data_IF_320966382843
#
_entry.id   IF_320966382843
#
_cell.length_a   1.000
_cell.length_b   1.000
_cell.length_c   1.000
_cell.angle_alpha   90.00
_cell.angle_beta   90.00
_cell.angle_gamma   90.00
#
_symmetry.space_group_name_H-M   'P 1'
#
loop_
_entity.id
_entity.type
_entity.pdbx_description
1 polymer ?
#
# COMPACT_ATOMS: atom_id res chain seq x y z
N UNK A 1 25.94 -5.22 -6.90
CA UNK A 1 26.84 -5.45 -7.96
C UNK A 1 27.79 -4.84 -7.25
N UNK A 2 29.07 -5.22 -6.96
CA UNK A 2 30.63 -4.58 -6.66
C UNK A 2 30.25 -3.61 -8.19
N UNK A 3 31.06 -2.10 -7.63
CA UNK A 3 30.55 -0.91 -8.05
C UNK A 3 31.27 -0.69 -9.32
N UNK A 4 32.61 -2.19 -9.04
CA UNK A 4 33.88 -2.30 -10.17
C UNK A 4 33.45 -3.32 -11.33
N UNK A 5 32.47 -4.09 -11.15
CA UNK A 5 32.25 -5.42 -11.95
C UNK A 5 32.29 -4.86 -13.24
N UNK A 6 31.37 -3.59 -13.44
CA UNK A 6 30.93 -3.11 -14.73
C UNK A 6 32.19 -2.80 -15.49
N UNK A 7 33.21 -2.16 -14.79
CA UNK A 7 34.48 -1.55 -15.16
C UNK A 7 35.54 -2.30 -15.50
N UNK A 8 35.66 -3.77 -14.52
CA UNK A 8 36.14 -5.04 -14.96
C UNK A 8 36.00 -5.71 -15.93
N UNK A 9 34.95 -5.57 -16.22
CA UNK A 9 34.15 -6.94 -17.45
C UNK A 9 34.00 -5.69 -18.67
N UNK A 10 34.25 -4.17 -18.83
CA UNK A 10 34.71 -3.63 -19.69
C UNK A 10 36.07 -3.53 -20.01
N UNK A 11 36.94 -3.48 -19.08
CA UNK A 11 38.52 -4.05 -19.23
C UNK A 11 39.01 -5.27 -20.01
N UNK A 12 37.92 -6.49 -18.90
CA UNK A 12 37.80 -7.58 -19.80
C UNK A 12 37.69 -7.64 -21.46
N UNK A 13 36.42 -6.81 -21.69
CA UNK A 13 35.90 -6.96 -23.65
C UNK A 13 37.48 -6.38 -24.15
N UNK A 14 38.15 -4.72 -23.69
CA UNK A 14 38.95 -4.23 -24.03
C UNK A 14 40.26 -5.33 -24.36
N UNK A 15 40.33 -5.72 -23.80
CA UNK A 15 41.77 -7.06 -23.78
C UNK A 15 41.57 -8.15 -24.54
N UNK A 16 40.18 -8.58 -24.78
CA UNK A 16 39.74 -9.23 -25.56
C UNK A 16 40.12 -8.60 -27.09
N UNK A 17 39.57 -7.62 -27.08
CA UNK A 17 39.54 -6.71 -27.92
C UNK A 17 40.73 -6.68 -29.00
N UNK A 18 41.95 -5.95 -28.25
CA UNK A 18 43.46 -5.32 -28.15
C UNK A 18 43.86 -6.79 -28.17
N UNK A 19 43.72 -7.82 -27.81
CA UNK A 19 44.56 -9.70 -27.99
C UNK A 19 43.96 -10.04 -29.66
N UNK A 20 42.79 -9.94 -29.36
CA UNK A 20 42.35 -10.58 -30.86
C UNK A 20 42.80 -9.72 -31.97
N UNK A 21 42.64 -8.20 -32.06
CA UNK A 21 43.50 -7.74 -32.99
C UNK A 21 44.91 -7.56 -33.63
N UNK A 22 46.05 -8.10 -32.43
CA UNK A 22 47.04 -9.01 -32.75
C UNK A 22 47.11 -10.43 -33.16
N UNK A 23 46.25 -10.97 -32.89
CA UNK A 23 45.45 -12.02 -33.47
C UNK A 23 45.67 -12.12 -35.48
N UNK A 24 44.66 -11.27 -35.50
CA UNK A 24 44.06 -10.68 -36.79
C UNK A 24 45.32 -10.41 -37.71
N UNK A 25 46.07 -9.10 -37.11
CA UNK A 25 47.79 -8.72 -37.62
C UNK A 25 48.48 -9.93 -38.09
N UNK A 26 48.73 -11.01 -36.82
CA UNK A 26 49.60 -12.03 -37.40
C UNK A 26 48.76 -12.78 -38.30
N UNK A 27 47.61 -13.53 -38.32
CA UNK A 27 47.10 -13.87 -39.62
C UNK A 27 47.20 -13.27 -40.67
N UNK A 28 47.10 -11.70 -41.05
CA UNK A 28 47.45 -11.36 -42.18
C UNK A 28 48.81 -10.96 -42.48
N UNK A 29 50.01 -11.35 -41.85
CA UNK A 29 51.25 -11.12 -42.12
C UNK A 29 51.43 -12.61 -42.25
N UNK A 30 50.54 -13.74 -42.31
CA UNK A 30 51.47 -14.88 -42.59
C UNK A 30 50.53 -15.31 -43.72
N UNK A 31 49.10 -14.48 -44.05
CA UNK A 31 48.22 -14.87 -45.49
C UNK A 31 49.82 -14.03 -46.25
N UNK A 32 49.68 -12.58 -46.42
CA UNK A 32 50.91 -12.46 -47.00
C UNK A 32 52.34 -12.96 -47.21
N UNK A 33 52.94 -14.06 -46.30
CA UNK A 33 53.96 -14.76 -46.94
C UNK A 33 53.78 -15.89 -47.30
N UNK A 34 52.36 -16.35 -47.55
CA UNK A 34 52.34 -17.82 -47.89
C UNK A 34 52.03 -17.55 -49.25
N UNK A 35 50.85 -16.04 -49.70
CA UNK A 35 50.73 -15.61 -51.24
C UNK A 35 51.72 -15.55 -51.51
N UNK A 36 53.63 -14.57 -51.11
CA UNK A 36 54.54 -14.84 -52.07
C UNK A 36 55.35 -16.07 -51.79
N UNK A 37 55.39 -17.22 -51.47
CA UNK A 37 55.56 -18.22 -51.23
C UNK A 37 55.98 -19.06 -52.33
N UNK A 38 54.79 -18.69 -53.71
CA UNK A 38 55.37 -19.93 -54.27
C UNK A 38 55.86 -18.95 -56.15
N UNK A 39 56.98 -19.59 -55.98
CA UNK A 39 58.20 -19.03 -56.86
C UNK A 39 58.96 -18.27 -56.78
N UNK A 40 59.31 -18.30 -55.16
CA UNK A 40 60.53 -17.37 -54.47
C UNK A 40 61.46 -18.41 -53.83
N UNK A 41 62.45 -18.21 -53.57
CA UNK A 41 63.80 -18.87 -52.89
C UNK A 41 64.16 -18.37 -51.48
N UNK A 42 63.72 -18.73 -50.57
CA UNK A 42 64.47 -18.20 -49.18
C UNK A 42 63.33 -17.96 -48.72
N UNK A 43 62.06 -17.92 -48.75
CA UNK A 43 61.17 -18.01 -47.76
C UNK A 43 60.69 -18.34 -46.45
N UNK A 44 61.86 -19.49 -46.89
CA UNK A 44 61.38 -20.64 -45.55
C UNK A 44 61.62 -20.22 -43.79
N UNK A 45 62.44 -19.03 -43.78
CA UNK A 45 62.56 -18.59 -42.29
C UNK A 45 61.06 -17.43 -42.38
N UNK A 46 60.79 -16.84 -43.12
CA UNK A 46 59.94 -15.84 -42.77
C UNK A 46 58.36 -16.13 -42.58
N UNK A 47 58.23 -17.78 -43.30
CA UNK A 47 57.17 -18.74 -43.02
C UNK A 47 57.00 -19.06 -41.82
N UNK A 48 58.20 -19.57 -41.53
CA UNK A 48 58.22 -20.12 -39.81
C UNK A 48 58.19 -19.04 -38.82
N UNK A 49 58.84 -17.96 -39.47
CA UNK A 49 58.63 -17.15 -37.91
C UNK A 49 57.31 -16.47 -38.31
N UNK A 50 56.77 -16.49 -38.79
CA UNK A 50 55.37 -15.82 -39.31
C UNK A 50 54.04 -16.89 -38.55
N UNK A 51 54.37 -18.35 -38.68
CA UNK A 51 53.52 -19.63 -38.08
C UNK A 51 54.10 -19.66 -36.58
N UNK A 52 55.07 -19.72 -36.63
CA UNK A 52 55.14 -19.56 -34.78
C UNK A 52 54.91 -18.61 -33.77
N UNK A 53 54.78 -17.07 -34.71
CA UNK A 53 54.48 -16.17 -33.95
C UNK A 53 52.93 -16.06 -33.72
N UNK A 54 52.01 -16.17 -35.04
CA UNK A 54 50.57 -16.69 -35.17
C UNK A 54 50.13 -17.91 -34.33
N UNK A 55 51.00 -19.03 -33.72
CA UNK A 55 50.47 -19.96 -32.54
C UNK A 55 51.21 -19.60 -31.61
N UNK A 56 51.77 -18.84 -31.61
CA UNK A 56 52.13 -18.56 -29.96
C UNK A 56 51.12 -17.56 -29.63
N UNK A 57 50.69 -16.22 -30.47
CA UNK A 57 49.14 -15.64 -29.89
C UNK A 57 48.07 -16.23 -29.38
N UNK A 58 47.15 -17.53 -30.87
CA UNK A 58 46.74 -17.93 -30.72
C UNK A 58 46.31 -19.10 -29.36
N UNK A 59 48.05 -19.71 -28.99
CA UNK A 59 47.99 -20.95 -27.73
C UNK A 59 47.97 -19.39 -26.34
N UNK A 60 48.26 -18.16 -26.33
CA UNK A 60 48.16 -17.62 -25.50
C UNK A 60 46.74 -16.64 -25.39
N UNK A 61 46.15 -16.51 -26.40
CA UNK A 61 44.75 -16.11 -26.51
C UNK A 61 43.99 -17.11 -26.08
N UNK A 62 44.15 -18.10 -26.27
CA UNK A 62 43.14 -19.74 -25.81
C UNK A 62 43.32 -20.04 -24.57
N UNK A 63 44.55 -19.78 -23.83
CA UNK A 63 45.24 -19.93 -22.40
C UNK A 63 44.47 -19.09 -21.50
N UNK A 64 44.06 -17.61 -22.36
CA UNK A 64 43.30 -16.76 -21.18
C UNK A 64 41.67 -16.67 -21.42
N UNK A 65 41.30 -16.82 -22.55
CA UNK A 65 39.80 -16.72 -22.79
C UNK A 65 38.99 -17.82 -23.63
N UNK A 66 39.97 -19.43 -23.59
CA UNK A 66 39.30 -20.27 -24.32
C UNK A 66 38.50 -20.52 -23.33
N UNK A 67 37.87 -21.65 -23.57
CA UNK A 67 36.52 -22.93 -22.50
C UNK A 67 37.43 -22.95 -21.41
N UNK A 68 38.47 -23.13 -20.95
CA UNK A 68 39.08 -23.66 -19.83
C UNK A 68 40.11 -22.17 -19.49
N UNK A 69 40.18 -20.86 -20.27
CA UNK A 69 41.36 -20.20 -20.05
C UNK A 69 40.92 -19.16 -18.15
N UNK A 70 42.62 -18.76 -18.22
CA UNK A 70 42.21 -18.38 -16.77
C UNK A 70 41.04 -17.03 -16.39
N UNK A 71 41.04 -15.84 -17.73
CA UNK A 71 40.30 -15.44 -17.47
C UNK A 71 38.69 -15.63 -17.34
N UNK A 72 38.51 -16.45 -18.29
CA UNK A 72 36.92 -17.33 -18.24
C UNK A 72 36.73 -17.92 -17.11
N UNK A 73 37.75 -18.67 -16.51
CA UNK A 73 37.70 -19.63 -15.29
C UNK A 73 37.48 -18.37 -13.97
N UNK A 74 37.98 -17.21 -14.11
CA UNK A 74 37.91 -15.96 -12.98
C UNK A 74 36.68 -15.70 -13.11
N UNK A 75 36.21 -15.23 -13.92
CA UNK A 75 34.72 -14.81 -14.61
C UNK A 75 33.59 -16.19 -13.84
N UNK A 76 33.88 -17.22 -14.60
CA UNK A 76 32.95 -18.57 -13.81
C UNK A 76 32.56 -18.85 -12.40
N UNK A 77 34.27 -18.82 -11.41
CA UNK A 77 34.50 -18.43 -10.42
C UNK A 77 33.58 -17.11 -9.34
N UNK A 78 33.92 -15.68 -10.41
CA UNK A 78 33.24 -14.77 -9.67
C UNK A 78 31.57 -14.92 -9.75
N UNK A 79 31.45 -15.37 -11.04
CA UNK A 79 29.81 -15.57 -11.15
C UNK A 79 28.89 -16.35 -10.37
N UNK A 80 30.06 -17.53 -9.62
CA UNK A 80 29.48 -18.44 -9.00
C UNK A 80 29.62 -18.66 -7.68
N UNK A 81 30.80 -17.57 -6.97
CA UNK A 81 30.35 -16.64 -5.41
C UNK A 81 29.44 -16.11 -5.79
N UNK A 82 28.68 -15.69 -6.46
CA UNK A 82 27.45 -14.80 -6.35
C UNK A 82 26.20 -15.27 -6.76
N UNK A 83 26.25 -16.43 -6.99
CA UNK A 83 25.30 -17.48 -7.04
C UNK A 83 25.27 -18.14 -5.48
N UNK A 84 25.68 -18.31 -4.75
CA UNK A 84 25.65 -18.99 -3.33
C UNK A 84 24.12 -18.02 -2.87
N UNK A 85 23.46 -19.13 -2.28
CA UNK A 85 22.11 -18.65 -1.96
C UNK A 85 21.25 -18.31 -3.05
N UNK A 86 21.37 -18.43 -4.36
CA UNK A 86 20.17 -18.30 -5.54
C UNK A 86 19.03 -19.78 -5.17
N UNK A 87 19.92 -20.58 -5.44
CA UNK A 87 18.90 -22.19 -5.08
C UNK A 87 18.11 -21.78 -3.58
N UNK A 88 18.48 -21.49 -2.62
CA UNK A 88 17.75 -21.45 -1.01
C UNK A 88 16.93 -20.26 -1.70
N UNK A 89 17.67 -19.25 -2.31
CA UNK A 89 16.64 -18.03 -2.47
C UNK A 89 15.19 -18.09 -3.13
N UNK A 90 15.79 -19.21 -4.56
CA UNK A 90 13.96 -19.66 -5.16
C UNK A 90 13.41 -20.43 -4.45
N UNK A 91 14.24 -21.43 -3.56
CA UNK A 91 12.89 -22.27 -3.15
C UNK A 91 12.21 -21.70 -1.64
N UNK A 92 12.34 -20.39 -1.06
CA UNK A 92 12.56 -19.39 0.20
C UNK A 92 10.99 -18.71 -0.72
N UNK A 93 11.43 -18.28 -2.27
CA UNK A 93 10.68 -17.47 -2.99
C UNK A 93 9.22 -18.47 -3.24
N UNK A 94 9.31 -19.63 -3.78
CA UNK A 94 8.74 -20.31 -3.81
C UNK A 94 7.46 -21.26 -2.58
N UNK A 95 8.16 -21.24 -1.63
CA UNK A 95 7.19 -21.27 -0.05
C UNK A 95 6.71 -20.27 0.27
N UNK A 96 7.21 -18.88 -0.04
CA UNK A 96 6.46 -17.64 -0.24
C UNK A 96 5.26 -17.36 -0.90
N UNK A 97 5.45 -17.88 -2.28
CA UNK A 97 3.86 -17.82 -3.28
C UNK A 97 3.23 -18.82 -2.89
N UNK A 98 3.27 -20.52 -2.25
CA UNK A 98 2.28 -21.56 -1.51
C UNK A 98 2.19 -20.52 -0.64
N UNK A 99 2.20 -20.09 0.62
CA UNK A 99 2.11 -19.23 1.76
C UNK A 99 1.07 -18.09 1.09
N UNK A 100 1.30 -17.22 0.32
CA UNK A 100 0.70 -16.41 -0.11
C UNK A 100 -0.72 -17.07 -0.99
N UNK A 101 -0.76 -17.55 -1.62
CA UNK A 101 -1.57 -18.49 -2.09
C UNK A 101 -2.80 -18.89 -1.12
N UNK A 102 -2.40 -19.31 -0.06
CA UNK A 102 -3.08 -19.39 1.39
C UNK A 102 -4.03 -18.36 1.97
N UNK A 103 -3.07 -17.37 2.14
CA UNK A 103 -3.35 -16.26 2.52
C UNK A 103 -4.62 -15.24 1.48
N UNK A 104 -4.18 -15.41 0.24
CA UNK A 104 -5.59 -14.85 -0.87
C UNK A 104 -6.69 -15.72 -0.93
N UNK A 105 -6.31 -16.91 -0.97
CA UNK A 105 -7.53 -18.02 -0.53
C UNK A 105 -8.48 -17.70 0.50
N UNK A 106 -8.21 -18.26 1.70
CA UNK A 106 -8.51 -17.54 3.40
C UNK A 106 -9.17 -15.89 2.62
N UNK A 107 -8.90 -14.68 2.54
CA UNK A 107 -9.37 -13.79 2.04
C UNK A 107 -10.52 -13.57 1.00
N UNK A 108 -10.50 -14.29 0.18
CA UNK A 108 -11.14 -14.87 -0.76
C UNK A 108 -12.81 -15.95 -0.55
N UNK A 109 -11.91 -16.58 0.39
CA UNK A 109 -13.25 -17.74 1.12
C UNK A 109 -13.94 -16.32 2.27
N UNK A 110 -13.41 -15.32 2.89
CA UNK A 110 -14.01 -14.34 3.41
C UNK A 110 -14.90 -13.63 2.47
N UNK A 111 -14.39 -13.19 1.64
CA UNK A 111 -15.17 -12.60 0.48
C UNK A 111 -16.55 -12.90 -0.14
N UNK A 112 -16.45 -14.40 -0.07
CA UNK A 112 -17.08 -15.24 -1.18
C UNK A 112 -17.99 -16.06 0.31
N UNK A 113 -17.82 -15.63 1.25
CA UNK A 113 -19.35 -15.97 2.22
C UNK A 113 -20.71 -15.74 1.56
N UNK A 114 -22.10 -16.46 1.94
CA UNK A 114 -23.49 -16.47 1.13
C UNK A 114 -23.90 -15.38 1.89
N UNK A 115 -24.60 -14.29 1.41
CA UNK A 115 -25.39 -13.46 2.32
C UNK A 115 -26.91 -13.81 1.76
N UNK A 116 -27.45 -13.90 2.49
CA UNK A 116 -28.67 -14.23 2.39
C UNK A 116 -29.72 -12.83 2.23
N UNK A 117 -30.88 -13.11 1.09
CA UNK A 117 -31.82 -12.61 0.78
C UNK A 117 -31.97 -11.36 1.30
N UNK A 118 -31.97 -11.13 2.89
CA UNK A 118 -32.35 -10.20 3.77
C UNK A 118 -31.18 -9.14 3.98
N UNK A 119 -29.63 -9.59 3.73
CA UNK A 119 -29.08 -8.74 4.18
C UNK A 119 -28.66 -8.14 2.84
N UNK A 120 -28.60 -9.07 1.71
CA UNK A 120 -28.41 -8.05 0.43
C UNK A 120 -29.63 -6.91 0.32
N UNK A 121 -30.64 -7.12 0.61
CA UNK A 121 -31.49 -6.15 0.58
C UNK A 121 -31.70 -5.42 1.68
N UNK A 122 -30.84 -5.52 2.46
CA UNK A 122 -30.22 -4.05 3.63
C UNK A 122 -29.00 -3.76 3.04
N UNK A 123 -28.18 -4.45 2.74
CA UNK A 123 -27.11 -3.33 2.25
C UNK A 123 -27.47 -2.70 1.03
N UNK A 124 -28.59 -2.78 -0.25
CA UNK A 124 -29.09 -2.02 -1.38
C UNK A 124 -29.58 -1.34 -0.63
N UNK A 125 -30.40 -1.32 0.30
CA UNK A 125 -30.81 0.08 1.08
C UNK A 125 -29.50 1.01 1.61
N UNK A 126 -28.88 0.66 2.16
CA UNK A 126 -28.08 1.40 2.87
C UNK A 126 -27.20 1.92 1.74
N UNK A 127 -27.18 1.42 0.32
CA UNK A 127 -26.38 2.17 -0.76
C UNK A 127 -27.06 3.30 -1.45
N UNK A 128 -28.22 2.65 -1.41
CA UNK A 128 -29.51 4.12 -2.19
C UNK A 128 -29.53 5.31 -1.08
N UNK A 129 -29.64 4.97 0.34
CA UNK A 129 -29.59 6.24 1.41
C UNK A 129 -28.02 6.71 0.99
N UNK A 130 -26.66 6.05 0.59
CA UNK A 130 -25.61 6.72 1.27
C UNK A 130 -25.18 7.45 -0.28
N UNK A 131 -25.81 7.06 -1.58
CA UNK A 131 -26.08 8.24 -3.13
C UNK A 131 -26.92 9.11 -2.66
N UNK A 132 -27.50 9.11 -1.98
CA UNK A 132 -29.08 10.47 -1.47
C UNK A 132 -28.10 11.11 -0.89
N UNK A 133 -27.39 10.94 0.05
CA UNK A 133 -26.70 11.58 0.84
C UNK A 133 -25.46 12.12 0.83
N UNK A 134 -24.76 11.71 -0.63
CA UNK A 134 -23.77 11.71 -1.31
C UNK A 134 -24.41 12.85 -1.77
N UNK A 135 -25.15 12.70 -3.04
CA UNK A 135 -25.49 14.01 -3.76
C UNK A 135 -26.60 15.12 -2.97
N UNK A 136 -26.76 15.12 -2.07
CA UNK A 136 -27.50 15.94 -1.00
C UNK A 136 -26.60 17.20 -0.22
N UNK A 137 -25.24 16.16 -0.37
CA UNK A 137 -24.05 17.04 0.52
C UNK A 137 -23.29 17.93 -0.49
N UNK A 138 -23.23 17.28 -1.57
CA UNK A 138 -22.32 17.77 -2.86
C UNK A 138 -21.17 17.50 -2.76
N UNK A 139 -20.74 16.06 -2.15
CA UNK A 139 -19.92 15.74 -1.28
C UNK A 139 -19.07 14.42 -2.77
N UNK A 140 -17.84 14.03 -2.64
CA UNK A 140 -17.19 13.66 -3.78
C UNK A 140 -17.05 11.93 -3.48
N UNK A 141 -17.15 11.34 -4.35
CA UNK A 141 -16.93 9.80 -4.50
C UNK A 141 -15.75 9.27 -3.91
N UNK A 142 -15.54 8.41 -3.42
CA UNK A 142 -14.21 7.47 -2.98
C UNK A 142 -13.47 6.65 -4.19
N UNK A 143 -12.07 7.06 -3.92
CA UNK A 143 -11.72 6.05 -4.92
C UNK A 143 -12.14 4.79 -4.79
N UNK A 144 -12.50 3.63 -5.67
CA UNK A 144 -12.61 2.51 -5.44
C UNK A 144 -11.49 1.64 -4.30
N UNK A 145 -11.68 0.49 -3.42
CA UNK A 145 -10.90 0.03 -2.88
C UNK A 145 -9.51 -0.88 -3.72
N UNK A 146 -8.50 -0.64 -3.22
CA UNK A 146 -6.99 -1.49 -3.64
C UNK A 146 -7.49 -2.74 -4.28
N UNK A 147 -7.20 -3.21 -5.63
CA UNK A 147 -7.35 -4.81 -6.23
C UNK A 147 -6.14 -5.62 -4.98
N UNK A 148 -6.91 -6.48 -4.58
CA UNK A 148 -5.55 -7.70 -4.23
C UNK A 148 -4.34 -7.71 -5.17
N UNK A 149 -3.41 -7.73 -4.73
CA UNK A 149 -2.43 -8.04 -5.22
C UNK A 149 -2.18 -9.32 -5.63
N UNK A 150 -1.14 -9.47 -7.22
CA UNK A 150 -1.52 -10.67 -7.45
C UNK A 150 -0.15 -11.69 -7.15
N UNK A 151 1.08 -11.16 -6.55
CA UNK A 151 1.88 -11.96 -6.03
C UNK A 151 2.60 -11.49 -4.51
N UNK A 152 3.25 -12.22 -3.80
CA UNK A 152 3.48 -11.81 -2.45
C UNK A 152 4.37 -10.89 -2.43
N UNK A 153 5.39 -10.71 -3.74
CA UNK A 153 6.42 -9.49 -3.83
C UNK A 153 5.32 -8.03 -3.75
N UNK A 154 4.36 -8.27 -5.30
CA UNK A 154 3.06 -7.23 -5.04
C UNK A 154 2.91 -6.68 -3.64
N UNK A 155 2.30 -7.79 -3.33
CA UNK A 155 1.47 -7.90 -1.93
C UNK A 155 2.21 -7.27 -0.67
N UNK A 156 3.78 -8.16 -0.62
CA UNK A 156 4.28 -6.77 0.51
C UNK A 156 4.70 -5.51 -0.32
N UNK A 157 4.82 -4.88 -1.45
CA UNK A 157 5.02 -3.83 -1.89
C UNK A 157 3.69 -2.63 -1.70
N UNK A 158 2.62 -3.88 -1.55
CA UNK A 158 1.44 -2.91 -1.47
C UNK A 158 1.45 -2.69 0.26
N UNK A 159 1.29 -3.64 1.08
CA UNK A 159 1.80 -3.87 2.95
C UNK A 159 2.24 -2.32 3.15
N UNK A 160 3.59 -2.44 2.21
CA UNK A 160 4.69 -1.24 2.74
C UNK A 160 4.48 0.28 2.16
N UNK A 161 3.50 -0.03 0.84
CA UNK A 161 3.30 1.39 0.27
C UNK A 161 1.89 1.71 0.92
N UNK A 162 1.21 0.82 1.45
CA UNK A 162 0.54 1.37 2.53
C UNK A 162 0.57 1.49 3.98
N UNK A 163 1.46 1.10 4.45
CA UNK A 163 2.42 1.69 6.07
C UNK A 163 2.92 2.81 5.47
N UNK A 164 3.93 3.15 4.52
CA UNK A 164 4.21 4.47 3.95
C UNK A 164 2.79 5.41 3.73
N UNK A 165 2.06 5.25 3.52
CA UNK A 165 0.71 6.00 3.48
C UNK A 165 0.03 6.48 4.76
N UNK A 166 0.13 5.55 5.72
CA UNK A 166 0.07 5.92 7.04
C UNK A 166 0.53 6.47 7.52
N UNK A 167 2.26 6.05 7.72
CA UNK A 167 3.14 7.28 8.47
C UNK A 167 3.25 9.21 7.55
N UNK A 168 2.57 8.71 6.66
CA UNK A 168 2.61 10.21 5.81
C UNK A 168 1.07 10.58 6.19
N UNK A 169 0.14 9.93 6.67
CA UNK A 169 -0.90 10.33 7.46
C UNK A 169 -0.76 10.74 8.98
N UNK A 170 0.23 10.66 9.25
CA UNK A 170 -0.06 10.62 10.51
C UNK A 170 1.19 11.66 10.64
N UNK A 171 2.18 12.27 9.50
CA UNK A 171 3.47 13.17 9.45
C UNK A 171 2.58 14.43 9.33
N UNK A 172 1.56 14.64 8.01
CA UNK A 172 1.28 15.83 7.63
C UNK A 172 -0.29 16.55 8.36
N UNK A 173 -0.21 15.98 8.71
CA UNK A 173 -1.69 16.27 9.95
C UNK A 173 -1.76 16.86 11.00
N UNK A 174 -1.29 17.47 11.88
CA UNK A 174 -1.80 18.78 12.58
C UNK A 174 -2.99 19.14 12.48
N UNK A 175 -3.24 19.82 11.50
CA UNK A 175 -4.22 20.42 11.51
C UNK A 175 -5.84 19.53 11.08
N UNK A 176 -5.67 18.58 10.30
CA UNK A 176 -6.57 17.79 10.37
C UNK A 176 -6.91 16.25 11.09
N UNK A 177 -5.89 16.03 11.95
CA UNK A 177 -5.70 14.79 13.08
C UNK A 177 -6.68 14.83 14.15
N UNK A 178 -6.82 15.99 14.56
CA UNK A 178 -8.04 16.22 15.79
C UNK A 178 -9.42 15.84 14.87
N UNK A 179 -9.73 16.11 14.00
CA UNK A 179 -11.18 15.66 13.51
C UNK A 179 -11.00 14.65 13.02
N UNK A 180 -10.08 14.10 12.50
CA UNK A 180 -9.59 12.39 12.27
C UNK A 180 -9.89 11.12 13.91
N UNK A 181 -9.21 11.99 14.47
CA UNK A 181 -9.79 11.26 15.50
C UNK A 181 -10.90 11.26 16.48
N UNK A 182 -11.29 12.47 16.12
CA UNK A 182 -13.31 12.57 16.86
C UNK A 182 -13.83 11.70 15.55
N UNK A 183 -13.88 11.66 14.74
CA UNK A 183 -14.50 11.10 13.43
C UNK A 183 -14.47 9.05 13.90
N UNK A 184 -13.36 8.59 14.14
CA UNK A 184 -12.64 7.47 14.39
C UNK A 184 -13.00 6.97 15.59
N UNK A 185 -13.15 8.10 16.66
CA UNK A 185 -13.67 7.85 18.13
C UNK A 185 -15.01 7.81 17.82
N UNK A 186 -16.16 8.54 17.74
CA UNK A 186 -17.78 8.78 17.60
C UNK A 186 -17.66 7.53 16.59
N UNK A 187 -17.27 7.17 15.21
CA UNK A 187 -17.86 6.11 14.95
C UNK A 187 -17.68 4.82 15.72
N UNK A 188 -16.32 4.37 16.09
CA UNK A 188 -15.96 3.40 17.25
C UNK A 188 -16.75 3.50 18.09
N UNK A 189 -17.25 4.59 18.74
CA UNK A 189 -18.40 4.13 19.97
C UNK A 189 -19.50 4.13 19.45
N UNK A 190 -20.40 4.36 18.57
CA UNK A 190 -21.77 4.29 18.03
C UNK A 190 -22.10 3.41 17.19
N UNK A 191 -21.00 2.77 16.27
CA UNK A 191 -21.23 1.87 15.63
C UNK A 191 -20.23 0.59 16.03
N UNK A 192 -21.52 -0.42 15.75
CA UNK A 192 -21.15 -2.02 15.86
C UNK A 192 -19.66 -2.54 14.78
N UNK A 193 -19.04 -3.56 15.33
CA UNK A 193 -18.38 -3.90 14.32
C UNK A 193 -17.87 -5.33 14.43
N UNK A 194 -17.18 -6.40 13.60
CA UNK A 194 -17.63 -7.45 13.50
C UNK A 194 -16.56 -8.41 14.26
N UNK A 195 -17.22 -9.18 15.14
CA UNK A 195 -16.62 -10.09 16.05
C UNK A 195 -15.57 -11.30 15.62
N UNK A 196 -14.56 -10.96 16.37
CA UNK A 196 -13.66 -12.38 15.76
C UNK A 196 -14.11 -13.38 15.93
N UNK A 197 -14.73 -13.54 17.02
CA UNK A 197 -15.40 -15.09 17.04
C UNK A 197 -16.52 -15.30 16.11
N UNK A 198 -17.24 -14.36 16.55
CA UNK A 198 -18.44 -14.62 14.78
C UNK A 198 -18.25 -14.80 14.26
N UNK A 199 -16.94 -14.71 13.57
CA UNK A 199 -16.16 -14.12 12.26
C UNK A 199 -15.66 -15.84 11.71
N UNK A 200 -14.99 -16.32 12.81
CA UNK A 200 -14.74 -17.46 13.33
C UNK A 200 -16.13 -18.58 13.12
N UNK A 201 -17.16 -18.43 13.68
CA UNK A 201 -18.03 -19.10 14.09
C UNK A 201 -18.46 -19.16 11.94
N UNK A 202 -18.98 -17.85 11.39
CA UNK A 202 -19.06 -18.15 10.01
C UNK A 202 -18.00 -19.01 9.25
N UNK A 203 -16.81 -18.74 9.42
CA UNK A 203 -15.79 -19.50 8.93
C UNK A 203 -16.33 -21.08 9.07
N UNK A 204 -16.80 -21.44 10.30
CA UNK A 204 -16.82 -23.23 10.62
C UNK A 204 -18.42 -23.38 10.11
N UNK A 205 -19.00 -22.50 9.63
CA UNK A 205 -20.88 -22.80 8.89
C UNK A 205 -21.87 -22.29 9.45
N UNK A 206 -20.98 -21.54 11.04
CA UNK A 206 -22.05 -21.03 11.68
C UNK A 206 -22.71 -19.61 11.43
N UNK A 207 -22.89 -18.90 12.83
CA UNK A 207 -22.91 -17.20 12.29
C UNK A 207 -23.83 -16.92 11.81
N UNK A 208 -25.25 -16.39 12.09
CA UNK A 208 -26.22 -16.27 11.64
C UNK A 208 -25.83 -14.86 12.03
N UNK A 209 -26.87 -14.02 11.13
CA UNK A 209 -26.62 -12.08 11.24
C UNK A 209 -25.31 -11.80 11.26
N UNK A 210 -24.23 -12.22 11.22
CA UNK A 210 -22.73 -11.18 11.13
C UNK A 210 -23.39 -10.58 9.75
N UNK A 211 -23.76 -11.05 8.71
CA UNK A 211 -24.29 -10.30 7.38
C UNK A 211 -24.72 -9.26 7.87
N UNK A 212 -25.48 -9.29 8.65
CA UNK A 212 -26.46 -8.03 8.08
C UNK A 212 -25.63 -6.61 8.92
N UNK A 213 -26.15 -5.65 8.33
CA UNK A 213 -25.70 -3.96 8.67
C UNK A 213 -25.43 -3.66 10.49
N UNK A 214 -26.26 -3.93 11.25
CA UNK A 214 -26.04 -3.89 12.44
C UNK A 214 -24.80 -4.83 13.67
N UNK A 215 -24.28 -5.73 12.30
CA UNK A 215 -22.96 -6.17 13.23
C UNK A 215 -22.14 -5.88 12.41
N UNK A 216 -21.41 -4.98 11.59
CA UNK A 216 -20.59 -4.55 10.91
C UNK A 216 -20.87 -3.35 10.46
N UNK A 217 -21.14 -2.15 10.84
CA UNK A 217 -21.13 -1.21 10.71
C UNK A 217 -19.70 -0.37 10.63
N UNK A 218 -18.90 -0.25 11.59
CA UNK A 218 -17.49 0.23 11.10
C UNK A 218 -17.01 -0.46 10.01
N UNK A 219 -17.36 -2.01 9.46
CA UNK A 219 -16.32 -2.54 8.52
C UNK A 219 -17.16 -1.46 7.64
N UNK A 220 -18.56 -1.71 7.32
CA UNK A 220 -19.55 -0.81 6.48
C UNK A 220 -18.89 0.48 6.19
N UNK A 221 -19.10 1.59 6.94
CA UNK A 221 -18.02 2.92 7.09
C UNK A 221 -16.71 3.30 6.86
N UNK A 222 -16.05 2.19 6.60
CA UNK A 222 -14.68 1.68 6.20
C UNK A 222 -14.34 1.63 4.69
N UNK A 223 -15.42 0.43 4.31
CA UNK A 223 -15.18 0.09 2.75
C UNK A 223 -16.29 0.31 1.92
N UNK A 224 -17.38 0.67 2.38
CA UNK A 224 -18.81 1.04 1.59
C UNK A 224 -19.39 -0.40 0.37
N UNK A 225 -18.83 -1.22 0.60
CA UNK A 225 -18.89 -2.33 -0.15
C UNK A 225 -20.88 -3.00 -0.20
N UNK A 226 -21.41 -3.22 -1.05
CA UNK A 226 -22.64 -3.12 -1.68
C UNK A 226 -22.64 -5.01 -1.03
N UNK A 227 -21.63 -5.60 -1.15
CA UNK A 227 -21.86 -7.08 -0.39
C UNK A 227 -21.18 -6.83 0.62
N UNK A 228 -22.27 -7.48 1.30
CA UNK A 228 -21.86 -7.61 3.45
C UNK A 228 -20.21 -8.57 3.71
N UNK A 229 -20.53 -9.90 3.11
CA UNK A 229 -18.44 -10.64 3.03
C UNK A 229 -17.77 -9.90 2.59
N UNK A 230 -18.16 -8.58 1.56
CA UNK A 230 -16.92 -7.96 1.16
C UNK A 230 -16.20 -7.21 1.80
N UNK A 231 -17.05 -6.59 2.63
CA UNK A 231 -16.21 -5.35 3.85
C UNK A 231 -15.61 -6.16 4.84
N UNK A 232 -15.97 -6.94 5.21
CA UNK A 232 -15.22 -8.17 6.65
C UNK A 232 -14.33 -8.57 5.73
N UNK A 233 -14.32 -9.21 4.55
CA UNK A 233 -12.95 -9.22 4.08
C UNK A 233 -12.02 -7.80 3.65
N UNK A 234 -12.18 -6.90 3.39
CA UNK A 234 -11.42 -5.83 3.16
C UNK A 234 -10.90 -5.43 4.83
N UNK A 235 -11.64 -5.70 5.72
CA UNK A 235 -11.20 -5.15 6.92
C UNK A 235 -9.94 -6.81 7.62
N UNK A 236 -10.12 -7.79 7.27
CA UNK A 236 -9.42 -8.73 7.08
C UNK A 236 -8.34 -8.60 6.11
N UNK A 237 -8.48 -8.09 5.08
CA UNK A 237 -7.82 -7.72 4.16
C UNK A 237 -6.84 -6.62 4.73
N UNK A 238 -6.73 -5.65 4.90
CA UNK A 238 -6.09 -4.35 5.26
C UNK A 238 -5.07 -4.83 6.56
N UNK A 239 -6.05 -5.32 7.69
CA UNK A 239 -5.28 -6.08 8.87
C UNK A 239 -4.45 -7.04 8.38
N UNK A 240 -4.63 -7.94 7.59
CA UNK A 240 -2.98 -8.85 6.96
C UNK A 240 -2.15 -7.88 6.55
N UNK A 241 -2.29 -7.10 5.50
CA UNK A 241 -1.50 -6.19 4.88
C UNK A 241 -0.25 -5.35 6.30
N UNK A 242 -1.46 -4.81 6.96
CA UNK A 242 -0.89 -4.60 8.28
C UNK A 242 0.32 -5.07 9.00
N UNK A 243 -0.29 -6.49 9.43
CA UNK A 243 0.65 -7.59 10.29
C UNK A 243 1.54 -8.57 9.25
N UNK A 244 1.61 -8.18 7.77
CA UNK A 244 2.96 -8.33 7.21
C UNK A 244 3.74 -8.04 7.00
N UNK A 245 3.40 -6.22 7.29
CA UNK A 245 4.55 -5.51 7.06
C UNK A 245 5.17 -5.58 8.29
N UNK A 246 4.28 -5.75 9.43
CA UNK A 246 5.08 -5.94 10.74
C UNK A 246 6.11 -7.37 10.92
N UNK A 247 5.77 -8.37 10.55
CA UNK A 247 6.17 -9.06 10.69
C UNK A 247 7.54 -9.50 9.69
N UNK A 248 7.33 -8.79 8.91
CA UNK A 248 8.60 -8.66 7.48
C UNK A 248 9.51 -7.64 8.13
N UNK A 249 9.27 -7.15 8.85
CA UNK A 249 10.16 -6.04 9.59
C UNK A 249 10.97 -7.38 10.79
N UNK A 250 10.47 -7.93 11.51
CA UNK A 250 11.08 -8.56 12.67
C UNK A 250 11.44 -9.84 11.75
N UNK A 251 11.03 -10.48 10.88
CA UNK A 251 11.40 -11.22 9.85
C UNK A 251 12.96 -10.99 9.13
N UNK A 252 13.21 -9.77 9.43
CA UNK A 252 14.52 -8.77 8.43
C UNK A 252 15.85 -9.12 10.01
N UNK A 253 15.33 -9.28 11.00
CA UNK A 253 15.75 -8.80 12.19
C UNK A 253 16.09 -10.80 12.31
N UNK A 254 15.09 -12.17 12.66
CA UNK A 254 15.04 -12.99 12.71
C UNK A 254 15.89 -13.78 11.51
N UNK A 255 15.88 -13.33 10.27
CA UNK A 255 16.66 -13.92 9.21
C UNK A 255 18.17 -13.64 8.98
N UNK A 256 18.42 -12.32 9.63
CA UNK A 256 20.01 -12.33 9.38
C UNK A 256 20.95 -12.82 9.34
N UNK A 257 20.36 -14.67 9.53
CA UNK A 257 21.74 -15.29 10.20
C UNK A 257 22.54 -15.79 8.49
N UNK A 258 21.05 -15.61 7.36
CA UNK A 258 21.66 -16.54 6.07
C UNK A 258 22.26 -15.86 4.87
N UNK A 259 23.01 -15.05 5.37
CA UNK A 259 24.65 -14.51 5.29
C UNK A 259 24.63 -13.46 3.77
N UNK A 260 23.12 -13.84 2.96
CA UNK A 260 22.88 -13.30 1.51
C UNK A 260 21.98 -12.00 1.21
N UNK A 261 22.16 -10.78 1.63
CA UNK A 261 21.16 -10.12 1.58
C UNK A 261 19.81 -10.45 0.58
N UNK A 262 19.84 -11.14 -0.34
CA UNK A 262 18.59 -11.46 -1.23
C UNK A 262 17.92 -12.39 0.03
N UNK A 263 18.78 -13.75 0.25
CA UNK A 263 18.00 -14.70 0.58
C UNK A 263 17.52 -14.46 2.66
N UNK A 264 18.13 -13.46 3.02
CA UNK A 264 17.83 -12.77 4.25
C UNK A 264 15.99 -12.27 3.69
N UNK A 265 16.14 -11.44 2.63
CA UNK A 265 14.56 -10.79 2.04
C UNK A 265 13.67 -11.59 1.70
N UNK A 266 14.07 -12.59 1.45
CA UNK A 266 13.43 -14.07 0.57
C UNK A 266 12.97 -14.57 1.97
N UNK A 267 13.49 -15.07 2.92
CA UNK A 267 13.01 -15.56 4.45
C UNK A 267 12.93 -14.07 5.11
N UNK A 268 12.61 -13.25 5.15
CA UNK A 268 11.98 -12.79 6.04
C UNK A 268 10.66 -12.00 5.45
N UNK A 269 10.43 -12.20 3.82
CA UNK A 269 8.96 -12.33 3.21
C UNK A 269 8.29 -13.67 3.71
N UNK A 270 8.72 -14.82 3.95
CA UNK A 270 8.06 -15.92 4.17
C UNK A 270 7.89 -15.79 5.51
N UNK A 271 8.49 -15.55 6.38
CA UNK A 271 8.52 -15.31 7.86
C UNK A 271 7.26 -14.27 8.58
N UNK A 272 7.18 -13.31 7.10
CA UNK A 272 6.36 -12.56 7.27
C UNK A 272 4.91 -12.83 6.61
N UNK A 273 4.81 -13.25 5.59
CA UNK A 273 3.27 -14.04 5.40
C UNK A 273 3.13 -15.19 6.52
N UNK A 274 3.93 -16.05 6.79
CA UNK A 274 3.50 -16.90 7.54
C UNK A 274 3.09 -16.75 8.74
N UNK A 275 3.36 -15.52 9.82
CA UNK A 275 3.48 -14.98 10.73
C UNK A 275 2.14 -14.55 10.85
N UNK A 276 2.46 -13.48 9.28
CA UNK A 276 0.68 -12.84 9.31
C UNK A 276 -0.53 -13.48 9.20
N UNK A 277 -0.45 -14.62 8.84
CA UNK A 277 -1.27 -15.51 8.64
C UNK A 277 -1.79 -15.82 10.30
N UNK A 278 -0.81 -16.52 10.81
CA UNK A 278 -0.89 -17.06 12.25
C UNK A 278 -1.28 -15.94 13.06
N UNK A 279 -1.10 -14.92 12.85
CA UNK A 279 -2.10 -13.54 13.87
C UNK A 279 -3.76 -13.61 13.22
N UNK A 280 -3.75 -13.47 11.73
CA UNK A 280 -5.34 -13.96 11.87
C UNK A 280 -5.71 -15.01 12.60
N UNK A 281 -5.62 -16.30 12.26
CA UNK A 281 -6.04 -17.19 12.56
C UNK A 281 -6.11 -16.78 14.24
N UNK A 282 -4.85 -16.56 15.49
CA UNK A 282 -4.69 -16.19 16.48
C UNK A 282 -5.95 -15.15 16.50
N UNK A 283 -6.35 -14.32 16.15
CA UNK A 283 -7.21 -13.01 16.13
C UNK A 283 -8.47 -13.59 16.53
N UNK A 284 -9.00 -14.85 15.49
CA UNK A 284 -9.94 -15.41 15.23
C UNK A 284 -10.17 -16.35 16.17
N UNK A 285 -9.66 -17.00 16.73
CA UNK A 285 -9.17 -18.46 17.60
C UNK A 285 -9.69 -17.79 19.09
N UNK A 286 -8.48 -16.78 19.35
CA UNK A 286 -8.49 -16.35 20.66
C UNK A 286 -8.89 -14.42 21.39
N UNK A 287 -9.24 -14.17 20.01
CA UNK A 287 -9.63 -12.22 19.85
C UNK A 287 -8.46 -11.74 20.16
N UNK A 288 -7.24 -11.96 20.52
CA UNK A 288 -6.07 -11.38 20.85
C UNK A 288 -4.67 -11.67 20.31
N UNK A 289 -3.81 -11.11 20.09
CA UNK A 289 -2.63 -11.45 19.10
C UNK A 289 -1.77 -10.40 19.94
N UNK A 290 -0.11 -10.34 19.93
CA UNK A 290 1.00 -9.52 20.40
C UNK A 290 1.29 -8.93 19.18
N UNK A 291 1.59 -7.72 19.01
CA UNK A 291 2.14 -6.64 18.12
C UNK A 291 2.83 -7.78 17.65
N UNK A 292 4.36 -7.48 18.01
CA UNK A 292 5.70 -7.90 17.72
C UNK A 292 6.43 -8.97 18.81
N UNK A 293 7.08 -9.95 18.49
CA UNK A 293 8.57 -10.57 19.29
C UNK A 293 9.16 -9.51 19.98
N UNK A 294 9.19 -8.33 19.83
CA UNK A 294 9.88 -7.30 19.84
C UNK A 294 9.28 -6.13 20.95
N UNK A 295 7.76 -5.73 20.35
CA UNK A 295 6.91 -5.33 20.94
C UNK A 295 5.66 -6.02 21.74
N UNK A 296 5.64 -6.26 22.70
CA UNK A 296 4.77 -7.34 23.63
C UNK A 296 3.61 -6.82 23.98
N UNK A 297 3.30 -6.38 23.32
CA UNK A 297 1.52 -5.37 23.31
C UNK A 297 0.67 -6.23 23.05
N UNK A 298 -0.41 -6.53 23.41
CA UNK A 298 -1.52 -7.14 23.40
C UNK A 298 -2.42 -6.44 22.52
N UNK A 299 -2.81 -7.15 21.25
CA UNK A 299 -3.63 -6.02 20.47
C UNK A 299 -4.94 -6.99 19.79
N UNK A 300 -6.54 -6.20 19.49
CA UNK A 300 -7.23 -6.76 19.46
C UNK A 300 -8.05 -6.10 18.30
N UNK A 301 -9.01 -6.83 17.77
CA UNK A 301 -9.79 -6.43 16.30
C UNK A 301 -9.80 -5.23 16.21
N UNK A 302 -10.70 -4.87 17.48
CA UNK A 302 -10.88 -3.51 17.66
C UNK A 302 -9.60 -2.13 17.44
N UNK A 303 -8.99 -2.80 17.71
CA UNK A 303 -7.33 -1.56 17.92
C UNK A 303 -7.18 -1.33 16.73
N UNK A 304 -7.16 -2.34 15.50
CA UNK A 304 -6.85 -1.98 14.30
C UNK A 304 -8.57 -1.41 13.59
N UNK A 305 -9.50 -1.76 13.38
CA UNK A 305 -10.53 -0.89 13.36
C UNK A 305 -10.46 0.52 13.30
N UNK A 306 -9.85 0.87 15.38
CA UNK A 306 -10.13 2.30 15.12
C UNK A 306 -8.69 2.79 14.55
N UNK A 307 -7.59 2.38 14.52
CA UNK A 307 -6.51 2.44 13.55
C UNK A 307 -6.60 2.91 12.17
N UNK A 308 -7.61 1.59 11.24
CA UNK A 308 -8.35 2.16 10.08
C UNK A 308 -9.27 3.40 9.46
N UNK A 309 -9.69 3.52 10.95
CA UNK A 309 -11.10 4.92 11.31
C UNK A 309 -10.09 6.00 11.02
N UNK A 310 -8.58 6.31 11.35
CA UNK A 310 -7.67 7.21 12.00
C UNK A 310 -7.39 7.57 10.70
N UNK A 311 -7.22 6.60 10.13
CA UNK A 311 -5.62 6.57 8.98
C UNK A 311 -6.85 6.48 7.49
N UNK A 312 -8.21 5.88 7.54
CA UNK A 312 -8.79 6.59 6.12
C UNK A 312 -9.09 8.30 6.23
N UNK A 313 -9.50 8.69 7.47
CA UNK A 313 -9.25 10.07 7.94
C UNK A 313 -11.56 10.33 8.39
N UNK A 314 -11.75 11.49 7.56
CA UNK A 314 -12.52 11.89 7.34
C UNK A 314 -13.37 12.26 5.81
N UNK A 315 -13.72 11.36 5.38
CA UNK A 315 -13.88 11.87 4.21
C UNK A 315 -15.41 11.91 3.40
N UNK A 316 -16.01 12.46 2.59
CA UNK A 316 -17.49 12.57 2.35
C UNK A 316 -17.88 11.33 2.19
N UNK A 317 -17.65 10.61 1.72
CA UNK A 317 -18.34 9.21 1.38
C UNK A 317 -18.36 8.83 2.85
N UNK A 318 -17.58 8.37 3.31
CA UNK A 318 -17.30 7.80 5.32
C UNK A 318 -18.64 8.83 6.03
N UNK A 319 -18.94 9.87 5.54
CA UNK A 319 -19.71 10.79 6.64
C UNK A 319 -21.15 10.13 5.80
N UNK A 320 -21.30 10.26 4.43
CA UNK A 320 -22.70 9.33 4.02
C UNK A 320 -23.30 7.96 4.28
N UNK A 321 -22.08 7.30 4.06
CA UNK A 321 -22.29 6.32 4.81
C UNK A 321 -22.73 6.12 6.84
N UNK A 322 -22.26 6.88 7.17
CA UNK A 322 -22.63 7.12 8.95
C UNK A 322 -24.04 7.77 8.76
N UNK A 323 -24.06 8.69 7.89
CA UNK A 323 -25.63 9.09 7.98
C UNK A 323 -26.68 7.67 7.28
N UNK A 324 -26.14 7.26 6.48
CA UNK A 324 -27.45 6.09 6.00
C UNK A 324 -27.41 5.34 7.04
N UNK A 325 -26.39 4.66 7.92
CA UNK A 325 -26.42 3.80 9.06
C UNK A 325 -27.18 4.63 9.82
N UNK A 326 -27.72 5.55 10.11
CA UNK A 326 -28.08 6.00 11.21
C UNK A 326 -30.02 6.49 10.57
N UNK A 327 -29.92 6.91 9.29
CA UNK A 327 -31.29 6.41 8.24
C UNK A 327 -32.02 5.22 8.59
N UNK A 328 -31.05 4.32 8.17
CA UNK A 328 -31.43 3.10 8.39
C UNK A 328 -31.94 2.62 9.41
N UNK A 329 -31.26 2.82 10.71
CA UNK A 329 -31.26 2.30 12.26
C UNK A 329 -32.51 2.81 12.70
N UNK A 330 -32.72 4.33 12.38
CA UNK A 330 -34.25 5.28 13.01
C UNK A 330 -35.68 5.06 11.94
N UNK A 331 -35.21 4.43 10.88
CA UNK A 331 -36.22 4.46 9.66
C UNK A 331 -36.42 6.46 9.80
N UNK A 332 -35.79 6.77 9.64
CA UNK A 332 -36.22 8.88 9.23
C UNK A 332 -35.72 9.20 8.55
N UNK A 333 -35.43 10.00 7.56
CA UNK A 333 -35.11 11.06 6.58
C UNK A 333 -34.27 12.03 7.38
N UNK A 334 -33.21 12.09 7.48
CA UNK A 334 -32.32 13.23 8.41
C UNK A 334 -32.33 14.54 7.36
N UNK A 335 -32.77 14.20 6.14
CA UNK A 335 -33.20 15.80 5.38
C UNK A 335 -34.25 16.62 6.01
N UNK A 336 -35.32 15.77 6.11
CA UNK A 336 -36.81 16.08 6.98
C UNK A 336 -36.46 15.91 8.18
N UNK A 337 -35.60 15.96 8.97
CA UNK A 337 -35.53 15.73 10.74
C UNK A 337 -34.98 17.27 10.83
N UNK A 338 -36.01 17.82 11.86
CA UNK A 338 -35.43 19.25 12.13
C UNK A 338 -34.81 19.28 13.12
N UNK A 339 -33.79 19.35 12.99
CA UNK A 339 -32.49 19.42 13.97
C UNK A 339 -32.19 20.41 14.84
N UNK A 340 -32.27 21.73 14.04
CA UNK A 340 -31.95 23.10 14.30
C UNK A 340 -33.27 24.43 13.63
N UNK A 341 -33.97 24.45 14.62
CA UNK A 341 -34.93 26.36 13.96
C UNK A 341 -33.93 27.34 14.16
N UNK A 342 -33.78 28.11 13.11
CA UNK A 342 -32.80 29.22 13.34
C UNK A 342 -34.04 30.59 12.91
N UNK A 343 -34.14 31.35 13.48
CA UNK A 343 -34.96 32.40 12.74
C UNK A 343 -34.22 34.15 12.79
N UNK A 344 -33.66 35.19 11.69
CA UNK A 344 -32.94 35.94 11.35
C UNK A 344 -34.42 36.81 10.56
N UNK A 345 -34.61 37.87 11.80
CA UNK A 345 -35.07 39.18 11.62
C UNK A 345 -34.50 40.64 11.40
N UNK A 346 -34.42 41.03 10.18
CA UNK A 346 -34.10 42.59 10.32
C UNK A 346 -34.82 43.48 10.43
N UNK A 347 -34.95 43.92 12.04
CA UNK A 347 -35.96 45.44 12.05
C UNK A 347 -35.40 46.57 11.25
N UNK A 348 -36.53 47.46 10.51
CA UNK A 348 -35.52 48.73 10.32
C UNK A 348 -36.52 49.57 10.55
N UNK A 349 -35.75 51.01 11.02
CA UNK A 349 -36.58 52.09 11.92
C UNK A 349 -36.38 53.05 10.40
N UNK A 350 -36.89 53.68 10.15
CA UNK A 350 -37.00 54.84 9.19
C UNK A 350 -36.63 56.10 10.00
N UNK A 351 -35.60 56.91 10.11
CA UNK A 351 -35.12 57.89 10.88
C UNK A 351 -35.59 59.01 10.21
N UNK A 352 -36.41 59.87 11.09
CA UNK A 352 -37.15 61.09 10.67
C UNK A 352 -36.38 62.39 11.26
N UNK A 353 -35.36 61.95 12.19
CA UNK A 353 -34.78 63.06 12.36
C UNK A 353 -33.12 62.84 12.37
N UNK A 354 -32.11 63.99 11.61
CA UNK A 354 -31.01 63.77 11.65
C UNK A 354 -30.18 62.55 11.41
N UNK A 355 -30.16 61.89 10.51
CA UNK A 355 -29.13 60.74 9.96
C UNK A 355 -28.12 60.99 10.67
N UNK A 356 -27.47 62.41 10.14
CA UNK A 356 -26.01 62.57 10.93
C UNK A 356 -25.55 62.48 12.15
N UNK A 357 -26.52 63.00 13.16
CA UNK A 357 -26.16 62.34 14.55
C UNK A 357 -26.11 61.09 15.41
N UNK A 358 -27.09 59.75 14.65
CA UNK A 358 -27.38 58.30 14.81
C UNK A 358 -25.92 58.19 13.97
N UNK A 359 -24.90 59.25 13.01
CA UNK A 359 -23.93 58.35 12.94
C UNK A 359 -22.93 58.54 13.34
N UNK A 360 -22.50 59.27 14.40
CA UNK A 360 -21.73 60.09 15.28
C UNK A 360 -21.93 59.28 16.51
N UNK A 361 -23.45 59.07 17.27
CA UNK A 361 -23.61 58.20 18.31
C UNK A 361 -22.90 56.73 18.30
N UNK A 362 -23.70 56.13 16.95
CA UNK A 362 -22.80 54.95 16.74
C UNK A 362 -21.74 53.95 17.14
N UNK A 363 -20.65 55.65 16.39
CA UNK A 363 -19.20 55.11 17.36
C UNK A 363 -18.83 55.50 18.38
N UNK A 364 -19.44 56.42 19.14
CA UNK A 364 -19.26 56.39 21.03
C UNK A 364 -20.37 55.10 21.44
N UNK A 365 -20.96 55.03 21.08
CA UNK A 365 -22.09 53.64 22.05
C UNK A 365 -21.88 52.60 20.72
N UNK A 366 -21.92 51.35 21.40
CA UNK A 366 -21.72 50.02 21.05
C UNK A 366 -23.22 49.51 20.77
N UNK A 367 -23.77 50.36 19.61
CA UNK A 367 -25.51 49.92 18.52
C UNK A 367 -24.81 48.71 17.88
N UNK A 368 -25.13 47.22 18.18
CA UNK A 368 -25.46 46.22 16.96
C UNK A 368 -25.60 46.70 15.89
N UNK A 369 -26.48 47.70 15.38
CA UNK A 369 -26.73 47.82 13.87
C UNK A 369 -26.58 49.15 13.08
N UNK A 370 -26.57 48.98 11.97
CA UNK A 370 -25.74 49.77 10.96
C UNK A 370 -26.84 50.95 9.79
N UNK A 371 -26.56 52.23 10.22
CA UNK A 371 -27.49 53.15 9.56
C UNK A 371 -27.31 52.94 8.04
N UNK A 372 -28.37 52.58 7.15
CA UNK A 372 -28.34 52.94 5.79
C UNK A 372 -29.23 54.09 5.04
N UNK A 373 -28.43 55.20 4.73
CA UNK A 373 -29.74 56.05 4.36
C UNK A 373 -30.47 56.79 5.45
N UNK A 374 -31.29 56.66 5.48
CA UNK A 374 -32.49 56.95 6.50
C UNK A 374 -32.83 56.60 7.11
N UNK A 375 -32.48 54.87 7.41
CA UNK A 375 -32.70 53.61 8.05
C UNK A 375 -32.22 53.33 8.75
N UNK A 376 -32.36 52.90 10.22
CA UNK A 376 -31.18 52.16 11.07
C UNK A 376 -31.62 50.63 10.84
N UNK A 377 -30.94 50.02 10.64
CA UNK A 377 -30.99 48.36 10.25
C UNK A 377 -30.42 47.65 11.44
N UNK A 378 -30.97 46.85 11.80
CA UNK A 378 -31.11 45.85 13.18
C UNK A 378 -30.93 44.22 12.66
N UNK A 379 -30.20 43.59 12.74
CA UNK A 379 -30.66 41.93 12.71
C UNK A 379 -30.44 41.50 13.78
N UNK A 380 -31.22 40.35 14.10
CA UNK A 380 -31.28 39.72 15.57
C UNK A 380 -31.56 38.13 14.63
N UNK A 381 -30.67 37.03 15.89
CA UNK A 381 -30.64 35.68 15.21
C UNK A 381 -30.93 34.85 16.28
N UNK A 382 -32.12 34.06 16.39
CA UNK A 382 -32.28 33.71 17.30
C UNK A 382 -32.90 32.21 17.27
N UNK A 383 -31.89 31.37 17.70
CA UNK A 383 -31.52 30.08 17.04
C UNK A 383 -31.51 28.86 18.56
N UNK A 384 -32.65 28.39 17.96
CA UNK A 384 -33.15 27.28 18.92
C UNK A 384 -32.86 25.43 18.29
N UNK A 385 -32.24 24.96 19.64
CA UNK A 385 -31.54 22.95 18.96
C UNK A 385 -32.70 22.72 19.70
N UNK A 386 -32.99 21.52 19.10
CA UNK A 386 -33.79 20.24 19.89
C UNK A 386 -32.81 19.89 20.86
N UNK A 387 -33.39 19.66 22.14
CA UNK A 387 -32.64 19.10 23.50
C UNK A 387 -32.28 17.50 23.37
#
# INVERSE_FOLDING_TARGET
MPDDYWSRYKEELEGIRSEGAGLREAAQSMAVSLDAAPGSSGMDGALRGSADRLQSLLAGFADKYGGSGSVTAGRREALKSQRSGEEERRSLENQSRTAWSGATAFLATLAGMRSSPEEKQAFERLDWLYHRNLTWNEGQEEAAPARLPSDASEGRKAAFASADGWLDALGDGVTGMRDAVYFAEYSYSRFSTAEPSEVRSMLDGGGEGLLMPGEQENEYVLYGLRNPAANIAAAYGELFALRLAIRTMEGLIECRSYGHPLVVLAAAALYGITEALKDIQGLLDRGVITLSKYAKIDTFYKDYIRLFLLLHGSSDGQTARRIALIEAALDVDLQEAYTYAGARGVASVRLWFLPGAAKLAGKSVSWQGTVKGNRYETAFSADSAYQ
#
